data_IF_545011960550
#
_entry.id   IF_545011960550
#
_cell.length_a   1.000
_cell.length_b   1.000
_cell.length_c   1.000
_cell.angle_alpha   90.00
_cell.angle_beta   90.00
_cell.angle_gamma   90.00
#
_symmetry.space_group_name_H-M   'P 1'
#
loop_
_entity.id
_entity.type
_entity.pdbx_description
1 polymer ?
#
# COMPACT_ATOMS: atom_id res chain seq x y z
N UNK A 1 6.88 -49.72 39.33
CA UNK A 1 5.45 -48.83 39.85
C UNK A 1 5.47 -47.41 39.04
N UNK A 2 6.97 -46.79 38.77
CA UNK A 2 7.40 -45.66 38.08
C UNK A 2 6.42 -45.02 36.95
N UNK A 3 6.08 -46.23 36.06
CA UNK A 3 5.93 -45.67 34.86
C UNK A 3 4.63 -45.40 34.88
N UNK A 4 3.50 -45.41 36.02
CA UNK A 4 2.15 -44.79 35.57
C UNK A 4 1.95 -43.20 35.63
N UNK A 5 2.78 -42.62 36.41
CA UNK A 5 2.85 -41.16 36.84
C UNK A 5 3.35 -40.28 35.62
N UNK A 6 4.50 -40.82 34.87
CA UNK A 6 4.48 -40.12 33.65
C UNK A 6 3.82 -39.57 32.57
N UNK A 7 2.93 -40.36 32.23
CA UNK A 7 1.70 -40.42 31.31
C UNK A 7 1.33 -38.56 31.75
N UNK A 8 0.55 -39.39 32.95
CA UNK A 8 0.13 -37.68 33.77
C UNK A 8 0.16 -36.93 33.97
N UNK A 9 1.71 -36.42 33.73
CA UNK A 9 2.05 -35.38 34.26
C UNK A 9 2.50 -34.76 33.09
N UNK A 10 2.97 -35.02 31.37
CA UNK A 10 3.08 -34.69 30.01
C UNK A 10 1.87 -34.28 29.58
N UNK A 11 0.63 -35.38 29.52
CA UNK A 11 -0.85 -34.40 29.45
C UNK A 11 -1.10 -33.44 30.11
N UNK A 12 -0.85 -33.20 31.22
CA UNK A 12 -0.99 -31.79 32.00
C UNK A 12 -0.36 -30.43 31.98
N UNK A 13 0.88 -30.90 31.58
CA UNK A 13 2.31 -29.95 30.62
C UNK A 13 1.65 -29.56 29.18
N UNK A 14 1.35 -30.46 29.21
CA UNK A 14 0.43 -30.16 27.23
C UNK A 14 -0.76 -29.17 27.13
N UNK A 15 -1.57 -29.72 27.90
CA UNK A 15 -2.67 -28.91 28.06
C UNK A 15 -2.22 -27.21 28.68
N UNK A 16 -1.95 -27.03 29.39
CA UNK A 16 -1.15 -25.59 29.81
C UNK A 16 -0.52 -24.97 28.80
N UNK A 17 0.29 -25.85 28.44
CA UNK A 17 1.20 -25.47 27.06
C UNK A 17 0.36 -24.73 25.84
N UNK A 18 -0.93 -25.05 25.63
CA UNK A 18 -1.99 -25.05 24.82
C UNK A 18 -2.84 -24.36 25.20
N UNK A 19 -3.02 -24.12 26.20
CA UNK A 19 -4.03 -22.56 27.03
C UNK A 19 -2.58 -21.41 26.53
N UNK A 20 -1.65 -21.73 26.63
CA UNK A 20 -0.93 -20.27 26.61
C UNK A 20 -0.97 -20.32 25.03
N UNK A 21 -0.52 -20.94 24.21
CA UNK A 21 -0.33 -20.63 22.97
C UNK A 21 -2.07 -20.37 22.74
N UNK A 22 -3.10 -21.01 23.30
CA UNK A 22 -4.28 -20.48 22.71
C UNK A 22 -4.66 -19.11 22.79
N UNK A 23 -4.07 -18.58 24.07
CA UNK A 23 -4.13 -17.60 24.49
C UNK A 23 -3.36 -16.50 23.67
N UNK A 24 -2.41 -16.91 22.67
CA UNK A 24 -1.31 -15.87 22.61
C UNK A 24 -1.49 -16.03 20.72
N UNK A 25 -2.52 -17.14 20.43
CA UNK A 25 -3.22 -17.52 18.41
C UNK A 25 -4.46 -16.68 19.34
N UNK A 26 -5.24 -16.27 19.82
CA UNK A 26 -6.30 -15.76 20.35
C UNK A 26 -6.08 -14.12 19.96
N UNK A 27 -4.68 -13.67 20.66
CA UNK A 27 -4.34 -12.25 20.95
C UNK A 27 -3.91 -11.75 19.39
N UNK A 28 -3.23 -12.64 18.55
CA UNK A 28 -3.18 -12.61 17.42
C UNK A 28 -4.33 -11.99 16.19
N UNK A 29 -5.22 -13.01 16.43
CA UNK A 29 -6.81 -13.33 15.65
C UNK A 29 -7.46 -11.93 16.29
N UNK A 30 -7.61 -11.63 17.16
CA UNK A 30 -8.68 -10.26 17.74
C UNK A 30 -7.46 -8.64 17.01
N UNK A 31 -6.49 -9.03 17.23
CA UNK A 31 -5.64 -7.85 17.16
C UNK A 31 -5.76 -7.29 15.48
N UNK A 32 -5.56 -8.74 14.47
CA UNK A 32 -5.76 -8.86 13.24
C UNK A 32 -7.26 -8.48 12.95
N UNK A 33 -7.93 -8.79 13.19
CA UNK A 33 -9.70 -8.47 13.51
C UNK A 33 -9.92 -6.99 13.51
N UNK A 34 -9.14 -6.78 14.34
CA UNK A 34 -9.38 -4.75 14.80
C UNK A 34 -8.73 -4.30 13.96
N UNK A 35 -7.25 -4.68 13.21
CA UNK A 35 -6.52 -4.28 11.98
C UNK A 35 -7.51 -4.25 10.51
N UNK A 36 -8.04 -5.33 10.31
CA UNK A 36 -8.75 -5.09 9.21
C UNK A 36 -10.38 -4.15 9.36
N UNK A 37 -10.80 -4.41 10.40
CA UNK A 37 -12.17 -3.50 10.77
C UNK A 37 -11.08 -2.37 10.43
N UNK A 38 -10.12 -1.68 10.82
CA UNK A 38 -10.02 -0.23 10.80
C UNK A 38 -9.36 0.03 9.63
N UNK A 39 -9.11 -0.79 8.78
CA UNK A 39 -8.79 -0.56 7.01
C UNK A 39 -10.05 -0.46 6.54
N UNK A 40 -11.17 -1.31 6.63
CA UNK A 40 -12.46 -1.20 6.11
C UNK A 40 -13.09 0.06 6.66
N UNK A 41 -13.63 0.05 7.26
CA UNK A 41 -14.37 1.67 8.25
C UNK A 41 -13.62 2.79 7.59
N UNK A 42 -12.14 2.37 7.60
CA UNK A 42 -11.39 3.78 6.87
C UNK A 42 -11.82 3.83 5.59
N UNK A 43 -11.81 2.74 4.69
CA UNK A 43 -11.98 3.00 3.26
C UNK A 43 -13.41 2.89 2.90
N UNK A 44 -14.72 2.60 3.74
CA UNK A 44 -16.08 3.05 3.81
C UNK A 44 -15.88 4.32 4.07
N UNK A 45 -15.56 4.51 4.86
CA UNK A 45 -15.58 6.54 5.71
C UNK A 45 -15.19 7.24 4.20
N UNK A 46 -14.02 7.06 3.24
CA UNK A 46 -13.68 7.55 2.12
C UNK A 46 -14.39 8.10 1.29
N UNK A 47 -15.18 6.57 1.03
CA UNK A 47 -16.26 6.16 -0.09
C UNK A 47 -17.66 6.96 0.69
N UNK A 48 -17.65 6.95 1.69
CA UNK A 48 -18.96 7.51 2.32
C UNK A 48 -19.41 8.94 2.20
N UNK A 49 -17.59 9.44 2.50
CA UNK A 49 -17.58 10.78 2.38
C UNK A 49 -17.79 11.37 0.85
N UNK A 50 -17.05 10.98 -0.04
CA UNK A 50 -16.97 11.15 -1.61
C UNK A 50 -18.50 11.05 -1.80
N UNK A 51 -18.90 9.93 -1.37
CA UNK A 51 -20.66 9.43 -2.00
C UNK A 51 -21.72 10.92 -1.28
N UNK A 52 -20.86 11.42 0.14
CA UNK A 52 -21.84 12.48 0.66
C UNK A 52 -21.86 13.43 -0.51
N UNK A 53 -20.53 13.68 -0.07
CA UNK A 53 -19.90 14.97 -1.08
C UNK A 53 -20.53 15.37 -2.58
N UNK A 54 -20.44 14.14 -3.44
CA UNK A 54 -21.46 14.05 -4.65
C UNK A 54 -22.89 13.86 -4.41
N UNK A 55 -23.00 13.35 -3.43
CA UNK A 55 -24.57 13.03 -3.11
C UNK A 55 -24.87 14.46 -2.55
N UNK A 56 -24.22 15.64 -1.93
CA UNK A 56 -24.43 16.81 -1.82
C UNK A 56 -24.17 17.59 -2.81
N UNK A 57 -23.34 17.35 -3.74
CA UNK A 57 -23.16 18.21 -5.46
C UNK A 57 -24.75 17.84 -6.35
N UNK A 58 -25.24 16.31 -5.99
CA UNK A 58 -26.47 16.53 -6.62
C UNK A 58 -27.32 16.88 -5.57
N UNK A 59 -27.50 17.04 -4.58
CA UNK A 59 -28.42 17.63 -3.68
C UNK A 59 -29.64 18.52 -4.07
N UNK A 60 -28.84 19.04 -5.34
CA UNK A 60 -30.19 20.11 -5.53
C UNK A 60 -30.74 20.10 -7.19
N UNK A 61 -30.84 17.59 -7.39
CA UNK A 61 -31.14 17.69 -8.19
C UNK A 61 -32.23 16.65 -8.33
N UNK A 62 -33.16 16.19 -7.20
CA UNK A 62 -34.31 15.70 -7.55
C UNK A 62 -33.98 13.87 -6.73
N UNK A 63 -35.27 13.94 -5.38
CA UNK A 63 -35.69 13.05 -5.20
C UNK A 63 -36.50 12.36 -6.24
N UNK A 64 -36.64 11.34 -6.42
CA UNK A 64 -37.90 10.09 -7.66
C UNK A 64 -37.64 10.20 -8.51
N UNK A 65 -36.85 8.91 -9.36
CA UNK A 65 -37.73 8.19 -9.95
C UNK A 65 -37.22 6.96 -9.94
N UNK A 66 -37.77 5.65 -9.90
CA UNK A 66 -38.50 4.47 -10.38
C UNK A 66 -37.12 4.30 -11.13
N UNK A 67 -37.06 2.55 -10.52
CA UNK A 67 -37.60 1.36 -10.68
C UNK A 67 -37.19 1.01 -12.68
N UNK A 68 -36.49 -0.16 -13.16
CA UNK A 68 -37.00 -0.90 -14.55
C UNK A 68 -36.06 -0.43 -15.37
N UNK A 69 -35.58 -0.60 -16.38
CA UNK A 69 -35.12 -1.31 -16.99
C UNK A 69 -34.23 -1.35 -17.96
N UNK A 70 -33.29 -2.54 -18.66
CA UNK A 70 -32.88 -2.70 -19.70
C UNK A 70 -31.71 -2.63 -19.92
N UNK A 71 -30.30 -2.98 -20.81
CA UNK A 71 -29.62 -3.35 -21.47
C UNK A 71 -30.24 -2.60 -22.47
N UNK A 72 -28.68 -2.47 -24.00
CA UNK A 72 -27.60 -2.58 -23.97
C UNK A 72 -26.70 -1.62 -24.93
N UNK A 73 -26.26 -1.68 -25.68
CA UNK A 73 -24.52 -2.53 -25.84
C UNK A 73 -23.77 -0.74 -26.23
N UNK A 74 -22.14 -0.84 -26.12
CA UNK A 74 -20.99 -0.62 -27.32
C UNK A 74 -20.28 0.67 -27.77
N UNK A 75 -19.15 0.91 -28.04
CA UNK A 75 -18.48 0.84 -28.52
C UNK A 75 -18.23 2.67 -29.23
N UNK A 76 -16.72 3.14 -29.10
CA UNK A 76 -15.97 3.65 -30.10
C UNK A 76 -15.65 5.17 -29.26
N UNK A 77 -14.37 5.46 -29.48
CA UNK A 77 -13.05 5.76 -29.88
C UNK A 77 -12.88 7.13 -30.54
N UNK A 78 -11.37 7.40 -30.50
CA UNK A 78 -10.89 8.50 -31.52
C UNK A 78 -10.69 10.30 -30.89
N UNK A 79 -9.54 10.63 -31.11
CA UNK A 79 -8.44 10.95 -30.87
C UNK A 79 -7.70 12.08 -30.98
N UNK A 80 -6.80 12.80 -30.47
CA UNK A 80 -5.85 13.61 -31.26
C UNK A 80 -6.59 15.73 -31.08
N UNK A 81 -5.52 16.73 -31.00
CA UNK A 81 -4.66 16.78 -30.82
C UNK A 81 -4.07 18.60 -30.88
N UNK A 82 -3.14 19.19 -29.79
CA UNK A 82 -2.46 20.07 -30.17
C UNK A 82 -3.03 21.67 -29.65
N UNK A 83 -2.20 22.36 -28.88
CA UNK A 83 -1.48 23.88 -29.55
C UNK A 83 -0.82 24.27 -28.66
N UNK A 84 0.56 24.64 -29.02
CA UNK A 84 1.58 25.17 -27.90
C UNK A 84 1.38 27.07 -27.97
N UNK A 85 2.31 27.97 -27.55
CA UNK A 85 3.45 27.19 -26.72
C UNK A 85 3.75 28.71 -25.25
N UNK A 86 4.56 28.38 -24.57
CA UNK A 86 5.77 29.51 -23.81
C UNK A 86 4.87 30.76 -22.30
N UNK A 87 6.14 29.87 -21.01
CA UNK A 87 6.41 30.64 -20.75
C UNK A 87 7.31 29.82 -19.64
N UNK A 88 9.05 30.17 -19.53
CA UNK A 88 9.52 29.16 -18.93
C UNK A 88 9.86 29.97 -17.23
N UNK A 89 9.42 28.93 -16.55
CA UNK A 89 10.61 28.43 -15.10
C UNK A 89 10.96 27.50 -15.43
N UNK A 90 12.64 27.27 -14.66
CA UNK A 90 13.01 25.85 -14.75
C UNK A 90 12.69 25.54 -13.47
N UNK A 91 11.48 24.51 -13.86
CA UNK A 91 10.90 23.50 -13.42
C UNK A 91 12.10 22.54 -13.93
N UNK A 92 12.70 21.49 -12.93
CA UNK A 92 13.40 20.26 -13.15
C UNK A 92 12.92 19.76 -13.80
N UNK A 93 13.42 18.88 -14.80
CA UNK A 93 12.17 17.69 -15.68
C UNK A 93 11.70 17.03 -15.14
N UNK A 94 10.01 17.30 -14.86
CA UNK A 94 8.96 16.64 -14.79
C UNK A 94 8.66 15.31 -16.04
N UNK A 95 9.67 14.43 -15.34
CA UNK A 95 9.49 13.15 -16.49
C UNK A 95 8.23 12.58 -16.14
N UNK A 96 7.56 12.46 -16.81
CA UNK A 96 5.92 12.26 -16.63
C UNK A 96 5.93 10.67 -15.47
N UNK A 97 5.72 10.76 -14.69
CA UNK A 97 5.94 9.93 -13.44
C UNK A 97 6.54 9.92 -12.30
N UNK A 98 5.52 9.73 -11.34
CA UNK A 98 5.66 9.97 -9.94
C UNK A 98 5.28 11.64 -9.58
N UNK A 99 4.32 12.06 -8.69
CA UNK A 99 4.26 13.26 -7.67
C UNK A 99 5.50 13.44 -6.89
N UNK A 100 5.24 15.05 -7.01
CA UNK A 100 6.32 15.52 -6.13
C UNK A 100 6.04 14.66 -4.38
N UNK A 101 5.24 15.13 -4.06
CA UNK A 101 4.66 14.37 -2.90
C UNK A 101 5.32 12.97 -2.68
N UNK A 102 5.11 12.22 -3.39
CA UNK A 102 5.74 10.81 -3.34
C UNK A 102 7.39 10.98 -3.41
N UNK A 103 8.03 11.84 -3.87
CA UNK A 103 9.29 12.01 -4.09
C UNK A 103 9.55 12.85 -2.86
N UNK A 104 8.87 13.65 -1.85
CA UNK A 104 9.35 14.32 -0.75
C UNK A 104 9.00 13.42 0.56
N UNK A 105 7.99 12.19 0.04
CA UNK A 105 7.82 11.39 1.40
C UNK A 105 8.73 10.64 1.22
N UNK A 106 9.06 9.80 0.18
CA UNK A 106 10.39 9.69 0.19
C UNK A 106 11.98 9.71 0.87
N UNK A 107 12.29 11.24 0.14
CA UNK A 107 13.27 11.75 0.57
C UNK A 107 13.50 11.85 1.84
N UNK A 108 12.07 12.53 2.69
CA UNK A 108 11.78 12.60 3.84
C UNK A 108 12.17 11.01 4.52
N UNK A 109 11.60 10.15 3.78
CA UNK A 109 12.09 8.70 4.59
C UNK A 109 13.53 8.12 5.00
N UNK A 110 14.40 8.33 3.51
CA UNK A 110 15.58 8.74 3.47
C UNK A 110 16.57 9.29 4.41
N UNK A 111 15.87 10.34 4.52
CA UNK A 111 16.19 11.46 5.49
C UNK A 111 16.48 11.05 7.04
N UNK A 112 15.12 9.75 7.15
CA UNK A 112 15.28 9.60 8.18
C UNK A 112 15.89 8.07 8.48
N UNK A 113 15.93 7.45 7.83
CA UNK A 113 16.75 5.91 7.60
C UNK A 113 18.35 6.55 7.90
N UNK A 114 18.53 7.19 6.82
CA UNK A 114 20.15 7.61 6.88
C UNK A 114 20.57 8.89 7.87
N UNK A 115 19.65 9.16 8.73
CA UNK A 115 19.77 10.39 9.53
C UNK A 115 21.03 10.69 10.10
N UNK A 116 21.69 11.62 9.70
CA UNK A 116 22.67 12.31 10.33
C UNK A 116 23.83 11.90 9.52
N UNK A 117 24.27 11.95 7.94
CA UNK A 117 25.37 11.84 7.22
C UNK A 117 25.30 13.95 7.23
N UNK A 118 26.61 14.30 7.62
CA UNK A 118 26.77 15.60 7.98
C UNK A 118 27.12 15.93 6.35
N UNK A 119 26.17 17.26 6.14
CA UNK A 119 26.22 18.15 4.89
C UNK A 119 26.97 17.09 4.15
N UNK A 120 26.53 16.35 3.37
CA UNK A 120 26.50 15.57 1.88
C UNK A 120 27.00 16.13 1.05
N UNK A 121 28.18 16.79 0.48
CA UNK A 121 28.58 17.74 -0.09
C UNK A 121 28.78 17.03 -1.99
N UNK A 122 27.97 17.02 -2.80
CA UNK A 122 27.97 16.13 -4.20
C UNK A 122 29.11 16.52 -4.76
N UNK A 123 30.24 16.20 -5.09
CA UNK A 123 31.22 16.17 -5.71
C UNK A 123 31.10 16.11 -7.14
N UNK A 124 30.23 15.20 -7.47
CA UNK A 124 30.11 15.08 -8.97
C UNK A 124 28.70 14.36 -9.04
N UNK A 125 27.73 13.94 -10.04
CA UNK A 125 27.00 13.48 -10.37
C UNK A 125 26.99 12.85 -11.84
N UNK A 126 27.43 11.64 -11.47
CA UNK A 126 27.69 10.66 -12.82
C UNK A 126 26.43 9.62 -13.10
N UNK A 127 25.80 9.76 -14.41
CA UNK A 127 24.82 8.82 -14.55
C UNK A 127 25.78 7.23 -14.86
N UNK A 128 25.14 6.74 -13.88
CA UNK A 128 25.86 5.15 -13.74
C UNK A 128 25.59 4.49 -15.26
N UNK A 129 26.31 4.69 -16.09
CA UNK A 129 26.08 3.99 -17.31
C UNK A 129 26.31 2.24 -17.57
N UNK A 130 25.15 1.76 -16.78
CA UNK A 130 24.69 0.10 -16.62
C UNK A 130 23.44 0.07 -16.48
N UNK A 131 23.04 -1.50 -15.93
CA UNK A 131 22.27 -2.14 -15.56
C UNK A 131 22.18 -1.75 -14.23
N UNK A 132 20.60 -1.03 -13.59
CA UNK A 132 20.69 -0.53 -12.66
C UNK A 132 20.69 -1.41 -11.34
N UNK A 133 21.32 -1.11 -10.12
CA UNK A 133 21.11 -2.09 -8.82
C UNK A 133 19.80 -3.08 -9.12
N UNK A 134 18.99 -2.25 -8.92
CA UNK A 134 17.68 -3.53 -9.40
C UNK A 134 17.65 -4.40 -9.88
N UNK A 135 17.95 -3.99 -11.32
CA UNK A 135 18.37 -5.05 -12.49
C UNK A 135 19.59 -5.96 -12.12
N UNK A 136 20.63 -5.55 -11.24
CA UNK A 136 21.02 -7.11 -10.90
C UNK A 136 21.11 -7.68 -10.23
N UNK A 137 20.26 -7.11 -9.03
CA UNK A 137 19.43 -7.76 -7.91
C UNK A 137 18.97 -8.95 -8.45
N UNK A 138 17.97 -8.66 -9.37
CA UNK A 138 16.70 -9.26 -9.97
C UNK A 138 17.54 -10.56 -11.05
N UNK A 139 18.61 -10.39 -11.50
CA UNK A 139 19.55 -11.06 -11.84
C UNK A 139 20.33 -11.99 -10.92
N UNK A 140 20.68 -11.99 -10.22
CA UNK A 140 21.85 -12.52 -8.97
C UNK A 140 20.21 -13.38 -8.26
N UNK A 141 19.37 -13.50 -7.96
CA UNK A 141 18.17 -14.14 -7.43
C UNK A 141 17.73 -14.60 -8.33
N UNK A 142 17.04 -14.70 -9.62
CA UNK A 142 16.62 -15.37 -10.73
C UNK A 142 18.05 -16.51 -11.07
N UNK A 143 19.45 -16.49 -10.74
CA UNK A 143 20.31 -17.26 -11.17
C UNK A 143 21.17 -18.21 -10.08
N UNK A 144 20.02 -18.21 -8.90
CA UNK A 144 21.23 -18.51 -8.11
C UNK A 144 20.55 -20.01 -7.77
N UNK A 145 21.74 -20.90 -8.14
CA UNK A 145 21.40 -22.90 -8.02
C UNK A 145 20.22 -22.98 -6.75
N UNK A 146 19.08 -23.98 -7.29
CA UNK A 146 18.62 -24.48 -5.58
C UNK A 146 19.12 -25.26 -5.14
#
# INVERSE_FOLDING_TARGET
MVLNGIGLTQFAATELSLAEKGIASAKVILTGFVVVFSVLLLLIGVIKLYSFIVGKAQGSGGSKKKKKEQTPPEKKKVTAEISKPAEVKQALPAGEGIPEEVVAVIAAAVATMYGKSGRAKIKSIKKAGGRSAWANAGVLDNTRPF
#
